data_IF_764035855124
#
_entry.id   IF_764035855124
#
_cell.length_a   1.000
_cell.length_b   1.000
_cell.length_c   1.000
_cell.angle_alpha   90.00
_cell.angle_beta   90.00
_cell.angle_gamma   90.00
#
_symmetry.space_group_name_H-M   'P 1'
#
loop_
_entity.id
_entity.type
_entity.pdbx_description
1 polymer ?
#
# COMPACT_ATOMS: atom_id res chain seq x y z
N UNK A 1 0.83 -21.26 -1.37
CA UNK A 1 0.08 -20.04 -1.59
C UNK A 1 -1.63 -20.48 -1.39
N UNK A 2 -2.16 -21.57 -1.49
CA UNK A 2 -3.39 -22.01 -1.17
C UNK A 2 -3.45 -21.94 0.46
N UNK A 3 -2.93 -21.73 1.14
CA UNK A 3 -2.77 -21.20 2.30
C UNK A 3 -2.60 -19.79 3.18
N UNK A 4 -2.03 -19.34 2.02
CA UNK A 4 -2.15 -17.77 2.39
C UNK A 4 -3.11 -16.98 2.89
N UNK A 5 -3.00 -16.14 3.84
CA UNK A 5 -4.00 -14.78 4.48
C UNK A 5 -3.87 -14.04 3.23
N UNK A 6 -2.86 -13.12 2.99
CA UNK A 6 -2.12 -12.71 1.67
C UNK A 6 -0.75 -12.65 1.32
N UNK A 7 -0.84 -11.69 0.12
CA UNK A 7 0.22 -12.13 -0.88
C UNK A 7 0.49 -10.69 -0.87
N UNK A 8 1.59 -9.82 -0.91
CA UNK A 8 2.12 -8.44 -1.62
C UNK A 8 2.61 -8.49 -2.72
N UNK A 9 2.70 -7.72 -3.62
CA UNK A 9 3.81 -7.91 -4.62
C UNK A 9 3.47 -6.69 -5.71
N UNK A 10 4.56 -6.34 -6.28
CA UNK A 10 4.45 -4.90 -7.00
C UNK A 10 5.80 -5.22 -8.36
N UNK A 11 5.24 -3.78 -9.34
CA UNK A 11 6.29 -4.21 -10.61
C UNK A 11 7.31 -4.65 -10.50
N UNK A 12 7.92 -3.94 -9.66
CA UNK A 12 9.82 -4.33 -9.92
C UNK A 12 9.98 -5.58 -10.22
N UNK A 13 8.99 -6.51 -9.46
CA UNK A 13 9.32 -8.12 -8.87
C UNK A 13 9.09 -8.35 -10.63
N UNK A 14 8.09 -8.42 -11.45
CA UNK A 14 7.78 -8.67 -12.41
C UNK A 14 8.61 -8.21 -13.93
N UNK A 15 9.50 -7.54 -13.67
CA UNK A 15 10.90 -7.03 -14.72
C UNK A 15 11.51 -8.29 -15.49
N UNK A 16 10.90 -9.47 -14.90
CA UNK A 16 11.57 -10.63 -16.09
C UNK A 16 10.28 -11.70 -16.56
N UNK A 17 10.72 -12.20 -17.77
CA UNK A 17 9.11 -13.07 -18.15
C UNK A 17 8.63 -14.22 -17.46
N UNK A 18 10.15 -14.80 -16.66
CA UNK A 18 9.75 -16.09 -15.62
C UNK A 18 9.51 -15.37 -14.44
N UNK A 19 9.88 -14.10 -13.52
CA UNK A 19 9.02 -13.69 -12.29
C UNK A 19 7.53 -13.60 -12.56
N UNK A 20 7.61 -12.46 -13.45
CA UNK A 20 6.15 -12.62 -14.08
C UNK A 20 5.58 -13.87 -14.14
N UNK A 21 5.39 -14.73 -15.04
CA UNK A 21 4.50 -15.82 -15.13
C UNK A 21 4.50 -16.47 -13.10
N UNK A 22 5.49 -16.98 -12.52
CA UNK A 22 5.83 -17.22 -11.46
C UNK A 22 4.45 -16.44 -10.43
N UNK A 23 4.27 -15.13 -10.80
CA UNK A 23 3.84 -14.10 -9.83
C UNK A 23 2.48 -14.21 -10.03
N UNK A 24 1.87 -14.22 -11.73
CA UNK A 24 0.61 -14.10 -12.19
C UNK A 24 0.32 -15.35 -11.88
N UNK A 25 0.60 -16.59 -11.51
CA UNK A 25 0.71 -18.01 -11.36
C UNK A 25 0.13 -18.19 -10.30
N UNK A 26 1.07 -18.14 -9.07
CA UNK A 26 0.83 -17.65 -7.26
C UNK A 26 -0.61 -16.97 -7.21
N UNK A 27 -0.51 -15.80 -7.93
CA UNK A 27 -1.85 -15.23 -8.03
C UNK A 27 -3.03 -16.00 -8.05
N UNK A 28 -3.06 -16.72 -9.00
CA UNK A 28 -4.31 -17.44 -9.30
C UNK A 28 -4.61 -18.68 -8.22
N UNK A 29 -3.36 -18.67 -7.53
CA UNK A 29 -3.74 -20.16 -6.47
C UNK A 29 -3.53 -19.28 -5.05
N UNK A 30 -3.92 -18.20 -5.07
CA UNK A 30 -4.92 -17.68 -3.51
C UNK A 30 -5.65 -18.39 -3.21
N UNK A 31 -6.08 -18.66 -1.42
CA UNK A 31 -7.33 -18.96 -1.27
C UNK A 31 -8.44 -18.14 -1.57
N UNK A 32 -9.37 -18.22 -1.63
CA UNK A 32 -10.90 -17.47 -1.73
C UNK A 32 -10.60 -16.26 -0.90
N UNK A 33 -10.89 -15.31 -0.92
CA UNK A 33 -10.90 -14.23 0.26
C UNK A 33 -9.20 -13.80 1.09
N UNK A 34 -7.80 -14.60 0.36
CA UNK A 34 -6.76 -13.92 0.55
C UNK A 34 -6.79 -12.33 -0.28
N UNK A 35 -6.05 -11.35 1.01
CA UNK A 35 -5.93 -10.11 0.67
C UNK A 35 -4.64 -10.12 -0.34
N UNK A 36 -4.73 -9.94 -1.60
CA UNK A 36 -3.64 -9.79 -2.91
C UNK A 36 -3.60 -8.07 -2.64
N UNK A 37 -2.64 -7.83 -1.92
CA UNK A 37 -1.91 -6.35 -2.21
C UNK A 37 -0.93 -5.71 -2.99
N UNK A 38 -1.21 -4.97 -4.04
CA UNK A 38 -0.67 -4.57 -5.00
C UNK A 38 -0.37 -3.38 -4.40
N UNK A 39 1.51 -3.13 -3.95
CA UNK A 39 2.33 -2.18 -4.00
C UNK A 39 2.90 -1.51 -5.11
N UNK A 40 2.70 -0.36 -5.58
CA UNK A 40 2.78 -0.20 -7.33
C UNK A 40 4.25 -0.22 -6.94
N UNK A 41 4.95 0.73 -6.44
CA UNK A 41 6.23 1.11 -6.30
C UNK A 41 7.36 1.62 -7.35
N UNK A 42 6.77 1.57 -8.55
CA UNK A 42 7.00 2.00 -9.87
C UNK A 42 8.62 2.22 -9.55
N UNK A 43 9.68 2.05 -10.46
CA UNK A 43 11.00 1.71 -10.48
C UNK A 43 11.50 2.15 -12.06
N UNK A 44 12.10 2.88 -11.99
CA UNK A 44 12.50 3.15 -13.71
C UNK A 44 11.64 3.10 -15.02
N UNK A 45 12.06 2.11 -15.97
CA UNK A 45 10.90 2.11 -17.01
C UNK A 45 10.87 0.78 -16.89
N UNK A 46 10.27 -0.18 -15.45
CA UNK A 46 10.01 -1.72 -15.53
C UNK A 46 8.89 -1.64 -15.45
N UNK A 47 7.84 -0.94 -15.60
CA UNK A 47 6.41 -1.14 -15.96
C UNK A 47 5.64 -0.98 -17.43
N UNK A 48 5.06 -0.67 -17.63
CA UNK A 48 3.93 -0.24 -18.66
C UNK A 48 2.30 -0.03 -18.55
N UNK A 49 1.07 0.42 -18.93
CA UNK A 49 0.00 0.43 -18.89
C UNK A 49 -0.93 -1.01 -18.35
N UNK A 50 -0.61 -2.06 -19.29
CA UNK A 50 -0.73 -3.37 -19.46
C UNK A 50 -0.30 -4.17 -18.22
N UNK A 51 0.70 -3.89 -18.29
CA UNK A 51 1.39 -4.63 -17.01
C UNK A 51 0.80 -4.04 -15.84
N UNK A 52 0.40 -2.83 -15.40
CA UNK A 52 -0.52 -2.05 -14.32
C UNK A 52 -2.04 -2.74 -13.86
N UNK A 53 -2.32 -2.76 -15.51
CA UNK A 53 -4.02 -3.13 -15.33
C UNK A 53 -3.97 -4.83 -15.21
N UNK A 54 -3.29 -5.57 -15.46
CA UNK A 54 -3.12 -7.26 -14.80
C UNK A 54 -2.86 -6.66 -13.96
N UNK A 55 -1.73 -6.74 -13.35
CA UNK A 55 -1.64 -6.54 -11.46
C UNK A 55 -3.06 -5.78 -10.74
N UNK A 56 -3.70 -5.05 -10.92
CA UNK A 56 -5.31 -4.63 -10.36
C UNK A 56 -6.42 -5.14 -10.50
N UNK A 57 -5.68 -6.06 -11.96
CA UNK A 57 -7.40 -7.06 -12.12
C UNK A 57 -7.02 -8.06 -11.01
N UNK A 58 -5.66 -8.76 -10.73
CA UNK A 58 -5.44 -9.52 -9.72
C UNK A 58 -5.53 -9.22 -8.41
N UNK A 59 -5.58 -7.70 -7.79
CA UNK A 59 -5.19 -7.04 -6.98
C UNK A 59 -6.64 -6.83 -6.06
N UNK A 60 -7.07 -7.17 -4.75
CA UNK A 60 -7.96 -6.37 -3.84
C UNK A 60 -7.64 -5.31 -2.91
N UNK A 61 -6.15 -5.11 -2.79
CA UNK A 61 -5.95 -3.85 -1.79
C UNK A 61 -4.75 -3.08 -3.51
N UNK A 62 -4.79 -1.86 -3.40
CA UNK A 62 -4.03 -1.15 -4.42
C UNK A 62 -3.32 -0.32 -3.30
N UNK A 63 -1.78 0.06 -3.31
CA UNK A 63 -1.21 1.15 -2.74
C UNK A 63 -0.41 1.98 -3.85
N UNK A 64 -0.57 3.21 -3.63
CA UNK A 64 0.36 4.10 -4.60
C UNK A 64 0.80 5.50 -3.51
N UNK A 65 1.44 5.80 -4.02
CA UNK A 65 1.78 7.47 -3.68
C UNK A 65 1.45 8.52 -4.52
N UNK A 66 1.51 10.06 -4.23
CA UNK A 66 0.88 11.16 -4.70
C UNK A 66 1.87 11.07 -6.22
N UNK A 67 2.99 10.63 -6.14
CA UNK A 67 3.84 11.00 -7.65
C UNK A 67 3.54 9.90 -8.36
N UNK A 68 3.53 8.95 -8.15
CA UNK A 68 3.02 7.40 -9.00
C UNK A 68 1.41 7.90 -9.91
N UNK A 69 0.31 8.17 -8.08
CA UNK A 69 -1.08 8.93 -9.05
C UNK A 69 -0.85 9.45 -9.68
N UNK A 70 0.02 10.94 -9.99
CA UNK A 70 0.01 11.65 -10.66
C UNK A 70 0.47 11.22 -12.46
N UNK A 71 1.21 10.12 -12.49
CA UNK A 71 1.90 9.60 -13.62
C UNK A 71 0.57 8.73 -13.70
N UNK A 72 -0.31 7.80 -13.21
CA UNK A 72 -0.97 6.70 -13.53
C UNK A 72 -2.46 7.84 -14.36
N UNK A 73 -2.93 8.87 -13.60
CA UNK A 73 -3.76 9.94 -14.01
C UNK A 73 -3.66 9.93 -15.75
N UNK A 74 -2.16 10.50 -15.98
CA UNK A 74 -1.50 10.35 -17.33
C UNK A 74 -2.33 9.51 -18.57
N UNK A 75 -1.57 8.40 -17.99
CA UNK A 75 -1.87 6.63 -17.70
C UNK A 75 -2.79 6.44 -18.31
N UNK A 76 -3.61 6.21 -17.24
CA UNK A 76 -5.50 6.21 -18.07
C UNK A 76 -6.30 7.16 -18.08
N UNK A 77 -5.98 8.39 -18.17
CA UNK A 77 -7.01 8.97 -19.01
C UNK A 77 -7.76 9.80 -18.10
N UNK A 78 -7.54 9.60 -16.56
CA UNK A 78 -8.42 10.68 -15.30
C UNK A 78 -7.63 11.85 -15.23
N UNK A 79 -7.34 12.52 -16.17
CA UNK A 79 -6.85 13.60 -15.74
C UNK A 79 -7.94 14.66 -15.44
N UNK A 80 -7.33 15.95 -14.34
CA UNK A 80 -8.51 16.95 -14.07
C UNK A 80 -9.29 16.26 -13.17
N UNK A 81 -9.12 14.90 -12.14
CA UNK A 81 -9.88 14.43 -10.98
C UNK A 81 -8.92 15.07 -9.75
N UNK A 82 -9.59 15.18 -8.47
CA UNK A 82 -9.39 14.97 -7.24
C UNK A 82 -8.51 13.48 -7.01
N UNK A 83 -7.19 13.30 -6.33
CA UNK A 83 -6.96 12.20 -5.40
C UNK A 83 -7.53 11.18 -5.14
N UNK A 84 -8.95 11.89 -4.55
CA UNK A 84 -10.11 10.91 -4.17
C UNK A 84 -10.54 10.33 -4.99
N UNK A 85 -10.57 11.18 -5.86
CA UNK A 85 -11.74 10.82 -7.21
C UNK A 85 -11.12 10.12 -8.18
N UNK A 86 -9.73 10.22 -8.01
CA UNK A 86 -8.85 8.97 -8.89
C UNK A 86 -8.52 8.08 -8.13
N UNK A 87 -8.65 7.64 -6.61
CA UNK A 87 -8.68 6.51 -5.74
C UNK A 87 -9.83 5.99 -6.09
N UNK A 88 -10.86 6.53 -5.65
CA UNK A 88 -12.17 5.83 -5.72
C UNK A 88 -12.56 4.94 -7.58
N UNK A 89 -11.98 6.03 -8.64
CA UNK A 89 -12.27 5.32 -9.32
C UNK A 89 -11.26 4.11 -9.73
N UNK A 90 -10.03 4.25 -9.70
CA UNK A 90 -9.35 2.78 -9.28
C UNK A 90 -9.89 1.53 -8.38
N UNK A 91 -10.21 2.02 -7.52
CA UNK A 91 -11.44 0.98 -6.78
C UNK A 91 -12.63 0.40 -7.42
N UNK A 92 -12.94 1.63 -7.95
CA UNK A 92 -14.46 0.74 -9.11
C UNK A 92 -14.49 0.38 -10.37
N UNK A 93 -13.44 0.51 -11.01
CA UNK A 93 -12.53 -0.06 -12.17
C UNK A 93 -12.52 -1.38 -12.05
N UNK A 94 -11.59 -1.82 -10.74
CA UNK A 94 -10.79 -3.16 -10.59
C UNK A 94 -11.70 -3.78 -9.66
N UNK A 95 -12.82 -3.17 -8.99
CA UNK A 95 -13.41 -4.13 -8.12
C UNK A 95 -12.16 -3.91 -6.50
N UNK A 96 -11.48 -3.54 -6.19
CA UNK A 96 -10.55 -2.96 -5.09
C UNK A 96 -11.38 -3.17 -3.97
N UNK A 97 -10.89 -3.77 -2.49
CA UNK A 97 -11.62 -3.49 -1.25
C UNK A 97 -10.86 -2.18 -0.50
N UNK A 98 -9.75 -2.13 -0.53
CA UNK A 98 -8.94 -0.84 -0.49
C UNK A 98 -8.29 -0.38 -1.22
N UNK A 99 -8.21 1.26 -1.28
CA UNK A 99 -7.20 2.09 -2.22
C UNK A 99 -6.26 2.64 -1.12
N UNK A 100 -5.14 2.87 -0.95
CA UNK A 100 -3.96 3.82 -0.10
C UNK A 100 -3.24 4.37 -1.01
N UNK A 101 -3.21 5.65 -0.54
CA UNK A 101 -2.91 7.00 -0.84
C UNK A 101 -1.71 7.11 0.03
N UNK A 102 -0.48 7.41 -0.58
CA UNK A 102 0.49 7.79 0.66
C UNK A 102 0.85 8.97 0.27
N UNK A 103 1.29 10.23 1.02
CA UNK A 103 2.26 11.56 0.17
C UNK A 103 3.25 11.36 1.17
N UNK A 104 4.20 10.83 1.22
CA UNK A 104 5.31 10.35 2.08
C UNK A 104 5.46 11.00 3.14
N UNK A 105 6.11 12.05 3.74
CA UNK A 105 5.97 13.04 4.81
C UNK A 105 5.01 13.64 5.10
N UNK A 106 3.70 13.89 4.33
CA UNK A 106 2.63 14.62 4.91
C UNK A 106 1.42 13.87 5.47
N UNK A 107 1.06 12.84 4.31
CA UNK A 107 -0.49 12.21 4.59
C UNK A 107 0.13 10.96 4.14
N UNK A 108 -1.07 10.17 4.66
CA UNK A 108 -2.16 8.72 3.76
C UNK A 108 -3.52 8.54 4.34
N UNK A 109 -4.09 8.00 3.13
CA UNK A 109 -5.51 8.24 3.60
C UNK A 109 -5.44 6.60 2.56
N UNK A 110 -6.60 6.46 3.23
CA UNK A 110 -6.95 4.94 3.07
C UNK A 110 -8.63 4.94 2.60
N UNK A 111 -8.75 4.29 1.64
CA UNK A 111 -10.05 4.12 1.22
C UNK A 111 -10.54 2.75 0.96
N UNK A 112 -12.29 2.35 1.70
CA UNK A 112 -12.56 0.70 1.79
C UNK A 112 -13.76 1.37 0.68
N UNK A 113 -13.60 -0.25 0.12
CA UNK A 113 -15.01 -0.11 -0.72
C UNK A 113 -16.57 0.18 -0.59
N UNK A 114 -16.91 -0.49 1.19
CA UNK A 114 -17.98 0.42 2.04
C UNK A 114 -17.85 1.76 2.03
N UNK A 115 -17.22 2.68 1.12
CA UNK A 115 -17.16 4.19 2.02
C UNK A 115 -17.00 4.85 2.82
N UNK A 116 -16.09 3.76 3.83
CA UNK A 116 -15.56 4.27 4.75
C UNK A 116 -13.72 4.91 4.41
N UNK A 117 -13.40 5.38 4.93
CA UNK A 117 -12.43 6.35 4.60
C UNK A 117 -11.09 6.99 5.81
N UNK A 118 -10.20 7.04 6.04
CA UNK A 118 -9.09 7.18 7.18
C UNK A 118 -8.00 7.78 6.49
N UNK A 119 -8.01 9.30 6.46
CA UNK A 119 -6.58 10.14 6.21
C UNK A 119 -5.84 10.35 7.63
N UNK A 120 -4.88 10.35 7.77
CA UNK A 120 -4.05 10.26 9.31
C UNK A 120 -2.62 11.06 8.34
N UNK A 121 -2.31 12.50 9.40
CA UNK A 121 -1.28 13.25 8.95
C UNK A 121 0.19 12.23 9.14
N UNK A 122 1.43 12.19 8.36
CA UNK A 122 2.56 12.04 8.52
C UNK A 122 3.22 12.34 9.84
N UNK A 123 3.30 11.36 11.27
CA UNK A 123 4.36 11.94 12.58
C UNK A 123 5.88 12.84 11.91
N UNK A 124 5.78 13.58 12.93
CA UNK A 124 7.26 14.20 12.54
C UNK A 124 8.12 13.29 13.57
N UNK A 125 9.10 12.74 12.78
CA UNK A 125 10.05 12.06 13.68
C UNK A 125 11.43 12.39 13.41
N UNK A 126 12.56 11.69 14.49
CA UNK A 126 14.05 12.37 13.89
C UNK A 126 14.26 10.77 12.53
N UNK A 127 14.43 11.62 11.73
CA UNK A 127 14.38 10.38 10.10
C UNK A 127 16.21 10.12 10.35
N UNK A 128 16.51 9.08 10.31
CA UNK A 128 17.53 8.05 10.24
C UNK A 128 17.59 7.69 8.81
N UNK A 129 16.86 6.86 8.39
CA UNK A 129 16.79 6.27 7.34
C UNK A 129 14.85 6.10 6.82
N UNK A 130 14.92 5.81 5.49
CA UNK A 130 13.25 6.31 5.19
C UNK A 130 13.07 4.41 4.44
N UNK A 131 14.15 3.89 4.21
CA UNK A 131 13.82 2.60 3.55
C UNK A 131 13.18 1.15 4.28
N UNK A 132 12.37 0.87 3.64
CA UNK A 132 11.43 0.12 4.37
C UNK A 132 9.98 0.69 4.80
N UNK A 133 10.10 1.79 5.14
CA UNK A 133 8.69 2.38 5.96
C UNK A 133 7.63 2.20 4.97
N UNK A 134 7.17 2.13 3.25
CA UNK A 134 6.28 1.86 2.72
C UNK A 134 6.03 0.22 2.60
N UNK A 135 7.05 -0.29 2.94
CA UNK A 135 6.88 -2.36 3.26
C UNK A 135 6.63 -1.92 4.86
N UNK A 136 6.70 -1.62 5.71
CA UNK A 136 6.25 -1.89 6.92
C UNK A 136 4.92 -0.90 7.31
N UNK A 137 4.26 -0.07 6.61
CA UNK A 137 3.11 0.13 6.40
C UNK A 137 2.44 -0.94 5.55
N UNK A 138 2.15 -1.18 4.86
CA UNK A 138 2.04 -2.38 3.61
C UNK A 138 1.46 -3.52 5.05
N UNK A 139 2.75 -3.81 5.38
CA UNK A 139 2.96 -5.05 6.13
C UNK A 139 1.93 -5.19 7.69
N UNK A 140 1.98 -4.18 8.67
CA UNK A 140 1.35 -3.78 9.63
C UNK A 140 -0.65 -3.35 9.18
N UNK A 141 -0.78 -2.99 8.17
CA UNK A 141 -2.08 -2.68 7.37
C UNK A 141 -3.06 -3.87 6.90
N UNK A 142 -2.04 -4.93 6.46
CA UNK A 142 -2.34 -6.19 5.67
C UNK A 142 -2.47 -7.15 7.46
N UNK A 143 -1.89 -7.28 8.09
CA UNK A 143 -1.84 -8.09 9.70
C UNK A 143 -2.95 -7.36 10.35
N UNK A 144 -3.00 -6.14 10.36
CA UNK A 144 -4.25 -5.57 11.17
C UNK A 144 -5.30 -5.94 11.10
N UNK A 145 -5.43 -5.63 9.56
CA UNK A 145 -6.89 -6.06 8.74
C UNK A 145 -7.30 -7.34 9.01
N UNK A 146 -6.38 -8.23 8.71
CA UNK A 146 -6.33 -9.71 8.96
C UNK A 146 -6.87 -10.10 9.98
N UNK A 147 -6.45 -9.32 11.29
CA UNK A 147 -6.46 -9.19 12.51
C UNK A 147 -8.10 -8.66 13.30
N UNK A 148 -8.92 -8.31 11.92
CA UNK A 148 -10.01 -7.42 12.46
C UNK A 148 -10.07 -6.42 13.19
N UNK A 149 -8.81 -6.17 13.16
CA UNK A 149 -8.88 -4.50 13.79
C UNK A 149 -10.15 -3.09 12.36
N UNK A 150 -10.41 -2.35 13.09
CA UNK A 150 -11.26 -1.45 12.01
C UNK A 150 -9.93 -0.70 11.11
N UNK A 151 -10.80 0.14 10.25
CA UNK A 151 -10.07 0.64 9.22
C UNK A 151 -9.17 1.93 9.56
N UNK A 152 -9.68 2.71 10.77
CA UNK A 152 -8.86 3.56 11.51
C UNK A 152 -7.55 2.95 12.03
N UNK A 153 -8.12 1.76 13.06
CA UNK A 153 -7.24 0.92 14.13
C UNK A 153 -5.62 0.92 13.25
N UNK A 154 -5.94 -0.06 11.89
CA UNK A 154 -5.18 -0.58 11.14
C UNK A 154 -4.33 0.45 10.77
N UNK A 155 -5.31 1.38 10.29
CA UNK A 155 -4.05 2.70 9.37
C UNK A 155 -3.62 3.42 10.75
N UNK A 156 -3.80 3.47 11.85
CA UNK A 156 -3.22 4.55 12.85
C UNK A 156 -1.94 3.33 13.28
N UNK A 157 -2.03 2.12 13.57
CA UNK A 157 -0.85 1.42 13.31
C UNK A 157 -0.03 1.01 12.07
N UNK A 158 -0.59 1.33 11.02
CA UNK A 158 0.82 1.21 10.29
C UNK A 158 1.47 2.50 9.72
N UNK A 159 0.80 3.76 9.88
CA UNK A 159 1.61 4.97 10.11
C UNK A 159 2.70 5.03 11.49
N UNK A 160 2.10 4.55 12.61
CA UNK A 160 3.19 4.50 14.00
C UNK A 160 4.16 3.52 13.62
N UNK A 161 4.09 2.22 13.03
CA UNK A 161 5.25 1.29 11.89
C UNK A 161 5.76 2.11 11.04
N UNK A 162 5.57 2.31 10.25
CA UNK A 162 6.08 2.83 9.07
C UNK A 162 6.88 4.72 10.03
N UNK A 163 6.74 5.23 11.04
CA UNK A 163 7.10 6.06 11.37
C UNK A 163 8.79 5.91 12.43
N UNK A 164 7.98 4.68 13.32
CA UNK A 164 9.09 3.98 14.14
C UNK A 164 10.33 3.49 12.52
N UNK A 165 10.19 2.70 12.28
CA UNK A 165 10.95 2.65 11.24
C UNK A 165 12.02 3.88 10.25
N UNK A 166 11.41 4.51 10.13
CA UNK A 166 12.38 5.68 9.94
C UNK A 166 13.37 6.29 10.97
N UNK A 167 13.20 6.24 12.13
CA UNK A 167 13.77 6.14 13.06
C UNK A 167 14.95 5.57 13.38
N UNK A 168 15.45 4.31 12.69
CA UNK A 168 16.44 3.35 12.83
C UNK A 168 17.11 3.45 11.37
N UNK A 169 17.99 2.72 11.24
CA UNK A 169 18.63 2.15 10.21
C UNK A 169 18.48 1.30 9.76
N UNK A 170 17.99 0.90 8.08
CA UNK A 170 17.76 -0.17 7.53
C UNK A 170 16.54 -0.35 7.38
N UNK A 171 16.16 -1.19 6.16
CA UNK A 171 14.25 -1.79 6.12
C UNK A 171 13.80 -2.50 7.47
N UNK A 172 14.48 -2.66 7.93
CA UNK A 172 14.02 -3.96 9.19
C UNK A 172 14.84 -3.72 10.20
N UNK A 173 14.58 -3.36 11.36
CA UNK A 173 14.82 -2.66 12.88
C UNK A 173 14.45 -3.93 13.27
N UNK A 174 14.81 -4.08 14.50
CA UNK A 174 14.46 -4.73 15.79
C UNK A 174 13.17 -4.01 16.13
N UNK A 175 12.07 -4.46 16.18
CA UNK A 175 10.86 -3.82 17.00
C UNK A 175 10.51 -4.12 18.31
N UNK A 176 9.95 -3.19 19.00
CA UNK A 176 9.97 -2.96 20.66
C UNK A 176 8.62 -4.04 20.52
N UNK A 177 8.50 -4.43 21.99
CA UNK A 177 6.94 -5.39 22.07
C UNK A 177 5.97 -4.16 22.23
N UNK A 178 6.16 -3.32 22.63
CA UNK A 178 5.00 -2.14 22.43
C UNK A 178 5.54 -1.00 21.59
N UNK A 179 5.07 -0.71 20.37
CA UNK A 179 5.07 0.07 19.08
C UNK A 179 4.90 1.78 19.66
N UNK A 180 5.48 2.34 19.63
CA UNK A 180 5.40 3.83 19.96
C UNK A 180 3.44 4.73 19.04
N UNK A 181 3.15 5.59 20.01
CA UNK A 181 1.97 5.99 19.35
C UNK A 181 3.11 8.05 18.70
N UNK A 182 3.16 7.63 17.88
CA UNK A 182 4.00 9.09 16.89
C UNK A 182 2.59 9.95 17.06
N UNK A 183 1.33 9.41 16.65
CA UNK A 183 0.63 10.51 16.85
C UNK A 183 -0.44 10.76 17.58
N UNK A 184 -0.05 9.89 18.92
CA UNK A 184 -0.61 10.76 19.63
C UNK A 184 0.43 12.10 20.64
N UNK A 185 1.59 11.37 20.22
CA UNK A 185 2.70 12.51 20.42
C UNK A 185 2.75 13.80 19.87
N UNK A 186 2.14 13.93 18.26
CA UNK A 186 2.09 15.27 17.53
C UNK A 186 0.77 15.89 17.48
N UNK A 187 -0.22 15.60 18.24
CA UNK A 187 -1.50 16.36 18.54
C UNK A 187 -1.31 16.61 19.95
N UNK A 188 -0.34 17.04 21.05
CA UNK A 188 0.50 18.01 21.81
C UNK A 188 1.02 19.11 21.76
#
# INVERSE_FOLDING_TARGET
>A
MEQADAICYGTLALRSPETHDTIIELLKHTKPGAMKFFDINLRGDHYSKELIEELLEAATVFKINDAELLLLRDMFDIRGTSDDDACRWFMSEYGLDYVILTGGSTFSTIISKNGESSTLATPHVEVVDTVGAGDSFSGTFTARTLLGDTLTEAHRKAVNTAAYVCTANGAWPEYPDTMPDYLAQAAQ
#
